data_IF_471187100870
#
_entry.id   IF_471187100870
#
_cell.length_a   1.000
_cell.length_b   1.000
_cell.length_c   1.000
_cell.angle_alpha   90.00
_cell.angle_beta   90.00
_cell.angle_gamma   90.00
#
_symmetry.space_group_name_H-M   'P 1'
#
loop_
_entity.id
_entity.type
_entity.pdbx_description
1 polymer ?
#
# COMPACT_ATOMS: atom_id res chain seq x y z
N UNK A 1 33.89 -2.46 -1.43
CA UNK A 1 32.54 -1.92 -0.32
C UNK A 1 31.63 -2.40 -0.46
N UNK A 2 31.38 -3.87 0.16
CA UNK A 2 29.86 -4.57 0.48
C UNK A 2 28.70 -3.96 0.75
N UNK A 3 27.57 -3.77 -0.29
CA UNK A 3 26.64 -3.31 -0.04
C UNK A 3 26.10 -4.96 0.35
N UNK A 4 25.86 -4.65 1.86
CA UNK A 4 25.27 -5.28 3.02
C UNK A 4 23.83 -5.72 2.72
N UNK A 5 23.67 -6.50 1.69
CA UNK A 5 22.02 -6.64 1.50
C UNK A 5 21.29 -7.12 2.89
N UNK A 6 20.61 -6.37 3.33
CA UNK A 6 19.61 -6.21 4.63
C UNK A 6 18.76 -6.97 3.69
N UNK A 7 18.61 -8.67 3.71
CA UNK A 7 17.68 -9.45 3.46
C UNK A 7 16.82 -9.10 4.48
N UNK A 8 16.02 -8.06 4.44
CA UNK A 8 14.74 -8.08 5.25
C UNK A 8 14.08 -9.35 4.93
N UNK A 9 13.80 -10.24 6.46
CA UNK A 9 13.95 -11.48 6.40
C UNK A 9 12.11 -12.11 5.10
N UNK A 10 12.75 -12.74 4.14
CA UNK A 10 11.49 -12.51 3.10
C UNK A 10 10.44 -13.60 4.02
N UNK A 11 10.75 -14.16 5.25
CA UNK A 11 9.77 -14.67 5.77
C UNK A 11 8.84 -14.04 6.82
N UNK A 12 8.77 -12.65 6.49
CA UNK A 12 7.50 -12.09 6.77
C UNK A 12 6.87 -11.40 5.69
N UNK A 13 7.12 -11.24 4.68
CA UNK A 13 6.66 -11.26 3.25
C UNK A 13 5.79 -12.51 3.08
N UNK A 14 6.37 -13.31 3.20
CA UNK A 14 5.34 -14.48 2.81
C UNK A 14 3.94 -15.19 3.48
N UNK A 15 4.33 -14.25 4.57
CA UNK A 15 3.15 -14.46 5.64
C UNK A 15 1.56 -13.29 5.12
N UNK A 16 2.00 -12.54 4.20
CA UNK A 16 1.21 -11.67 3.91
C UNK A 16 0.37 -12.39 2.56
N UNK A 17 -0.55 -12.16 2.30
CA UNK A 17 -1.58 -12.81 1.00
C UNK A 17 -0.71 -12.33 -0.49
N UNK A 18 -0.31 -10.86 -0.35
CA UNK A 18 0.16 -10.59 -1.33
C UNK A 18 1.71 -11.09 -2.06
N UNK A 19 2.30 -12.30 -1.35
CA UNK A 19 3.68 -12.55 -1.50
C UNK A 19 3.54 -13.25 -3.21
N UNK A 20 2.78 -13.97 -3.48
CA UNK A 20 2.91 -14.16 -4.68
C UNK A 20 2.69 -12.90 -6.18
N UNK A 21 2.68 -12.06 -6.05
CA UNK A 21 2.05 -11.25 -6.59
C UNK A 21 3.76 -9.69 -6.41
N UNK A 22 4.54 -9.88 -5.56
CA UNK A 22 5.86 -9.15 -5.31
C UNK A 22 6.46 -9.28 -6.75
N UNK A 23 7.20 -7.73 -7.45
CA UNK A 23 7.66 -7.68 -8.72
C UNK A 23 7.01 -8.51 -9.30
N UNK A 24 5.72 -8.71 -9.98
CA UNK A 24 5.64 -9.62 -10.54
C UNK A 24 4.50 -8.38 -11.85
N UNK A 25 4.66 -8.39 -13.41
CA UNK A 25 3.82 -7.87 -14.17
C UNK A 25 2.42 -9.37 -14.17
N UNK A 26 1.11 -8.31 -14.17
CA UNK A 26 0.28 -9.22 -14.66
C UNK A 26 -0.26 -9.21 -16.23
N UNK A 27 -1.45 -10.33 -16.19
CA UNK A 27 -1.65 -10.22 -17.76
C UNK A 27 -2.39 -9.57 -18.30
N UNK A 28 -3.48 -8.49 -17.34
CA UNK A 28 -4.98 -7.76 -17.64
C UNK A 28 -4.45 -6.23 -17.21
N UNK A 29 -5.19 -5.53 -18.06
CA UNK A 29 -5.66 -4.01 -17.50
C UNK A 29 -6.63 -4.08 -16.84
N UNK A 30 -6.82 -3.02 -15.42
CA UNK A 30 -7.45 -2.67 -14.60
C UNK A 30 -7.68 -2.75 -13.25
N UNK A 31 -5.74 -3.93 -13.04
CA UNK A 31 -5.71 -3.81 -11.11
C UNK A 31 -5.31 -2.64 -10.86
N UNK A 32 -5.27 -1.59 -10.14
CA UNK A 32 -4.71 -0.60 -9.60
C UNK A 32 -4.16 -0.23 -8.48
N UNK A 33 -3.58 0.83 -7.73
CA UNK A 33 -2.85 1.31 -6.64
C UNK A 33 -3.50 0.74 -5.28
N UNK A 34 -5.21 1.41 -5.89
CA UNK A 34 -5.51 1.18 -4.37
C UNK A 34 -6.04 -0.72 -3.88
N UNK A 35 -6.32 -1.06 -5.35
CA UNK A 35 -6.58 -2.67 -5.15
C UNK A 35 -5.07 -3.41 -4.01
N UNK A 36 -3.69 -2.81 -5.02
CA UNK A 36 -2.84 -3.48 -4.49
C UNK A 36 -2.36 -3.13 -2.93
N UNK A 37 -3.29 -1.99 -2.61
CA UNK A 37 -3.65 -1.35 -1.12
C UNK A 37 -4.11 -2.54 -0.26
N UNK A 38 -5.39 -2.82 -0.91
CA UNK A 38 -6.33 -4.00 -0.29
C UNK A 38 -6.22 -4.82 0.06
N UNK A 39 -5.59 -5.27 -0.93
CA UNK A 39 -5.06 -6.57 -1.00
C UNK A 39 -3.99 -6.84 0.14
N UNK A 40 -2.90 -6.51 0.57
CA UNK A 40 -1.81 -6.23 1.29
C UNK A 40 -2.17 -5.65 2.62
N UNK A 41 -3.64 -5.23 2.81
CA UNK A 41 -4.09 -5.16 4.35
C UNK A 41 -5.41 -6.42 4.60
N UNK A 42 -5.48 -7.32 3.54
CA UNK A 42 -6.43 -8.15 3.57
C UNK A 42 -5.83 -9.39 4.46
N UNK A 43 -6.49 -10.04 5.79
CA UNK A 43 -6.03 -11.07 6.75
C UNK A 43 -6.42 -12.50 5.65
N UNK A 44 -7.78 -12.24 4.85
CA UNK A 44 -8.24 -13.00 4.00
C UNK A 44 -7.73 -13.66 2.77
N UNK A 45 -7.31 -14.51 2.45
CA UNK A 45 -6.39 -14.84 1.70
C UNK A 45 -7.40 -15.01 0.25
N UNK A 46 -8.92 -15.15 0.14
CA UNK A 46 -9.43 -15.15 -1.15
C UNK A 46 -9.87 -13.98 -1.41
N UNK A 47 -10.21 -13.12 -0.39
CA UNK A 47 -10.27 -11.93 -0.60
C UNK A 47 -8.93 -11.16 -1.35
N UNK A 48 -7.86 -11.32 -0.81
CA UNK A 48 -6.90 -10.64 -0.96
C UNK A 48 -7.07 -10.97 -2.59
N UNK A 49 -6.92 -11.98 -3.02
CA UNK A 49 -6.81 -12.35 -4.34
C UNK A 49 -7.69 -12.09 -5.21
N UNK A 50 -9.10 -11.89 -4.61
CA UNK A 50 -10.16 -11.53 -5.47
C UNK A 50 -9.40 -9.96 -5.68
N UNK A 51 -9.20 -9.02 -4.91
CA UNK A 51 -8.79 -7.61 -4.71
C UNK A 51 -7.76 -7.56 -5.80
N UNK A 52 -6.62 -8.17 -5.84
CA UNK A 52 -5.90 -7.76 -6.79
C UNK A 52 -5.79 -8.15 -7.93
N UNK A 53 -6.71 -8.39 -8.15
CA UNK A 53 -7.35 -8.85 -9.80
C UNK A 53 -8.16 -7.65 -10.30
N UNK A 54 -8.93 -6.69 -9.76
CA UNK A 54 -10.20 -5.86 -9.51
C UNK A 54 -9.74 -4.45 -9.87
N UNK A 55 -10.69 -3.43 -10.55
CA UNK A 55 -10.36 -2.08 -10.10
C UNK A 55 -11.32 -1.63 -9.10
N UNK A 56 -10.77 -0.74 -8.52
CA UNK A 56 -11.65 -0.12 -7.14
C UNK A 56 -11.84 1.51 -7.31
N UNK A 57 -12.65 1.93 -7.07
CA UNK A 57 -12.77 3.34 -6.81
C UNK A 57 -12.32 3.99 -5.72
N UNK A 58 -11.79 5.50 -5.50
CA UNK A 58 -11.43 5.83 -4.16
C UNK A 58 -12.62 5.75 -3.06
N UNK A 59 -13.56 6.32 -3.67
CA UNK A 59 -14.37 6.43 -2.73
C UNK A 59 -14.83 4.86 -1.72
N UNK A 60 -14.89 3.92 -2.74
CA UNK A 60 -15.34 2.32 -2.21
C UNK A 60 -13.46 1.96 -1.01
N UNK A 61 -12.51 2.68 -1.74
CA UNK A 61 -11.34 2.30 -1.31
C UNK A 61 -11.71 2.73 0.78
N UNK A 62 -11.32 4.26 0.44
CA UNK A 62 -11.75 4.64 1.24
C UNK A 62 -13.13 4.38 2.67
N UNK A 63 -13.82 3.58 1.86
CA UNK A 63 -15.39 2.80 2.74
C UNK A 63 -14.64 1.67 3.53
N UNK A 64 -13.76 0.81 3.26
CA UNK A 64 -12.80 -0.23 3.21
C UNK A 64 -11.74 -0.17 4.14
N UNK A 65 -11.05 1.15 4.40
CA UNK A 65 -10.11 1.78 5.25
C UNK A 65 -11.30 1.76 6.20
N UNK A 66 -11.61 2.71 6.50
CA UNK A 66 -12.23 2.62 7.50
C UNK A 66 -13.42 1.67 8.42
N UNK A 67 -13.36 0.85 7.37
CA UNK A 67 -14.08 -0.81 7.94
C UNK A 67 -13.18 -1.22 8.59
N UNK A 68 -11.77 -1.30 8.08
CA UNK A 68 -10.67 -2.15 8.74
C UNK A 68 -9.79 -1.29 9.50
N UNK A 69 -10.44 -0.02 10.37
CA UNK A 69 -9.81 0.57 11.53
C UNK A 69 -8.59 1.24 11.29
N UNK A 70 -8.62 1.84 9.89
CA UNK A 70 -8.09 2.67 9.44
C UNK A 70 -7.89 4.30 9.65
N UNK A 71 -7.14 4.87 10.18
CA UNK A 71 -7.76 6.38 10.19
C UNK A 71 -6.52 6.83 10.03
N UNK A 72 -6.52 8.21 9.64
CA UNK A 72 -5.66 9.43 9.47
C UNK A 72 -4.81 10.00 10.57
N UNK A 73 -3.42 9.70 10.31
CA UNK A 73 -3.21 10.20 11.65
C UNK A 73 -2.02 11.18 10.86
N UNK A 74 -1.50 12.46 12.41
CA UNK A 74 -0.96 13.19 12.40
C UNK A 74 0.76 13.34 12.70
N UNK A 75 0.86 12.72 11.48
CA UNK A 75 2.70 12.12 11.89
C UNK A 75 3.38 12.13 10.17
N UNK A 76 4.23 12.24 10.39
CA UNK A 76 5.00 12.06 8.63
C UNK A 76 6.44 10.84 8.73
N UNK A 77 6.04 10.19 10.40
CA UNK A 77 7.05 8.89 10.21
C UNK A 77 6.05 7.55 9.90
N UNK A 78 6.47 7.07 8.77
CA UNK A 78 6.45 5.76 8.35
C UNK A 78 6.53 4.72 9.34
N UNK A 79 5.76 4.04 9.46
CA UNK A 79 6.13 2.70 9.93
C UNK A 79 5.25 1.31 8.96
N UNK A 80 5.81 0.31 9.64
CA UNK A 80 5.07 -0.61 9.30
C UNK A 80 3.59 -1.22 9.08
N UNK A 81 2.94 -1.46 8.60
CA UNK A 81 1.15 -1.50 8.60
C UNK A 81 0.80 -0.36 7.82
N UNK A 82 1.66 0.65 7.61
CA UNK A 82 0.99 2.29 7.25
C UNK A 82 0.28 2.15 5.84
N UNK A 83 -0.96 2.60 5.66
CA UNK A 83 -1.24 2.97 4.08
C UNK A 83 -1.09 4.09 3.79
N UNK A 84 -0.28 4.53 2.87
CA UNK A 84 0.40 5.74 2.80
C UNK A 84 -0.89 6.25 1.11
N UNK A 85 -1.17 7.59 0.98
CA UNK A 85 -2.34 7.64 0.58
C UNK A 85 -1.56 8.95 0.07
N UNK A 86 -2.03 9.65 -1.49
CA UNK A 86 -1.61 11.06 -2.28
C UNK A 86 -3.11 11.13 -2.72
N UNK A 87 -3.95 12.56 -2.39
CA UNK A 87 -4.89 13.35 -2.93
C UNK A 87 -4.54 14.08 -3.55
N UNK A 88 -5.33 14.53 -4.44
CA UNK A 88 -5.03 15.75 -5.25
C UNK A 88 -6.66 16.36 -5.36
N UNK A 89 -6.92 17.54 -5.20
CA UNK A 89 -8.41 18.19 -5.03
C UNK A 89 -9.32 17.38 -4.54
N UNK A 90 -9.13 16.82 -3.45
CA UNK A 90 -10.04 15.87 -2.94
C UNK A 90 -9.97 14.39 -3.22
N UNK A 91 -9.73 14.22 -3.97
CA UNK A 91 -9.68 12.38 -4.78
C UNK A 91 -8.27 11.85 -4.81
N UNK A 92 -8.58 10.76 -4.50
CA UNK A 92 -6.80 9.67 -4.20
C UNK A 92 -6.14 9.89 -5.47
N UNK A 93 -5.34 10.18 -5.93
CA UNK A 93 -4.37 9.70 -7.04
C UNK A 93 -3.92 8.40 -6.82
N UNK A 94 -3.02 8.16 -5.65
CA UNK A 94 -2.31 6.89 -5.35
C UNK A 94 -2.52 6.83 -3.78
N UNK A 95 -2.50 4.87 -3.71
CA UNK A 95 -2.29 4.81 -2.23
C UNK A 95 -1.15 3.42 -2.35
N UNK A 96 -0.03 3.18 -1.39
CA UNK A 96 0.66 2.33 -1.00
C UNK A 96 0.63 1.65 0.32
N UNK A 97 1.09 0.05 0.21
CA UNK A 97 1.30 -0.13 1.79
C UNK A 97 2.39 -0.78 2.11
N UNK A 98 2.84 -0.41 3.48
CA UNK A 98 4.04 -0.37 4.23
C UNK A 98 4.53 -1.58 4.48
N UNK A 99 5.17 -2.57 3.76
CA UNK A 99 5.76 -3.67 4.28
C UNK A 99 6.30 -3.59 5.74
N UNK A 100 7.15 -2.23 5.88
CA UNK A 100 8.28 -2.15 7.04
C UNK A 100 8.54 -0.55 6.85
N UNK A 101 9.45 -0.61 7.97
CA UNK A 101 9.66 0.89 7.96
C UNK A 101 10.17 1.52 7.06
N UNK A 102 10.63 1.24 5.88
CA UNK A 102 11.79 1.23 4.71
C UNK A 102 11.45 0.77 3.55
N UNK A 103 9.89 -0.43 3.30
CA UNK A 103 9.50 -0.51 1.93
C UNK A 103 8.12 -0.48 2.03
N UNK A 104 7.53 -0.46 0.51
CA UNK A 104 6.13 -0.62 0.42
C UNK A 104 6.22 -1.34 -1.01
N UNK A 105 4.78 -2.13 -0.45
CA UNK A 105 4.15 -2.79 -1.66
C UNK A 105 3.47 -1.89 -2.19
N UNK A 106 3.77 -1.51 -3.62
CA UNK A 106 2.56 -0.32 -4.52
C UNK A 106 2.87 -0.72 -6.04
N UNK A 107 2.18 -0.01 -6.43
CA UNK A 107 1.01 -0.48 -7.94
C UNK A 107 1.49 1.15 -8.81
N UNK A 108 2.30 0.85 -10.18
CA UNK A 108 2.10 2.45 -10.26
C UNK A 108 1.31 2.89 -11.56
N UNK A 109 0.30 2.99 -11.37
CA UNK A 109 -1.06 2.49 -12.70
C UNK A 109 -2.05 1.89 -12.45
N UNK A 110 -2.55 1.26 -13.80
CA UNK A 110 -3.95 0.61 -14.20
C UNK A 110 -3.56 -0.44 -14.76
N UNK A 111 -2.19 -0.04 -16.02
CA UNK A 111 -1.61 -0.78 -17.20
C UNK A 111 -1.39 -2.42 -16.53
N UNK A 112 -1.28 -3.76 -17.30
CA UNK A 112 -0.41 -4.75 -17.42
C UNK A 112 1.26 -4.69 -17.43
N UNK A 113 1.24 -3.19 -17.99
CA UNK A 113 3.20 -2.66 -17.83
C UNK A 113 3.56 -1.97 -16.93
N UNK A 114 2.51 -2.01 -15.54
CA UNK A 114 3.02 -1.39 -14.34
C UNK A 114 3.16 -2.67 -13.70
N UNK A 115 3.98 -2.99 -13.10
CA UNK A 115 4.14 -4.59 -12.15
C UNK A 115 3.57 -4.02 -10.63
N UNK A 116 3.26 -4.94 -10.49
CA UNK A 116 3.43 -4.82 -8.74
C UNK A 116 4.86 -4.86 -8.21
N UNK A 117 4.86 -3.92 -7.10
CA UNK A 117 6.67 -4.13 -6.61
C UNK A 117 6.99 -3.65 -5.53
N UNK A 118 7.54 -4.27 -4.90
CA UNK A 118 8.20 -3.97 -3.60
C UNK A 118 9.40 -2.99 -3.97
N UNK A 119 9.30 -1.36 -3.27
CA UNK A 119 10.20 -0.32 -3.44
C UNK A 119 10.48 0.05 -2.44
N UNK A 120 11.60 1.13 -1.99
CA UNK A 120 11.49 1.89 -0.85
C UNK A 120 10.61 2.45 -0.84
N UNK A 121 10.31 2.98 0.94
CA UNK A 121 9.94 4.54 1.18
C UNK A 121 10.20 5.90 0.25
N UNK A 122 11.57 6.10 0.64
CA UNK A 122 12.44 7.04 -0.34
C UNK A 122 12.12 7.18 -1.71
N UNK A 123 11.94 6.03 -2.43
CA UNK A 123 11.80 5.76 -4.00
C UNK A 123 10.08 6.37 -3.83
N UNK A 124 9.47 5.67 -3.57
CA UNK A 124 7.74 6.12 -3.77
C UNK A 124 7.37 7.51 -3.15
N UNK A 125 8.04 8.33 -2.12
CA UNK A 125 8.21 9.19 -1.74
C UNK A 125 8.31 10.41 -2.91
N UNK A 126 9.76 9.78 -3.73
CA UNK A 126 9.86 11.01 -4.65
C UNK A 126 9.05 10.81 -5.85
N UNK A 127 8.38 9.80 -6.19
CA UNK A 127 7.66 9.35 -7.36
C UNK A 127 6.80 10.33 -7.53
N UNK A 128 5.55 10.26 -5.54
CA UNK A 128 4.96 11.02 -6.31
C UNK A 128 4.98 12.79 -4.94
N UNK A 129 6.13 13.03 -5.40
CA UNK A 129 6.48 14.30 -4.49
C UNK A 129 5.74 15.72 -5.85
N UNK A 130 5.73 15.15 -6.68
CA UNK A 130 4.98 16.62 -7.54
C UNK A 130 3.32 16.60 -7.06
N UNK A 131 2.64 15.77 -6.66
CA UNK A 131 1.58 16.22 -5.99
C UNK A 131 1.12 17.02 -4.93
N UNK A 132 2.13 17.04 -4.24
CA UNK A 132 2.84 17.83 -3.27
C UNK A 132 2.89 19.25 -3.47
N UNK A 133 3.71 19.56 -4.43
CA UNK A 133 4.00 20.42 -5.18
C UNK A 133 3.29 21.30 -5.83
N UNK A 134 1.82 20.76 -6.24
CA UNK A 134 1.01 21.04 -6.72
C UNK A 134 -0.22 21.20 -5.97
N UNK A 135 -0.38 21.33 -4.83
CA UNK A 135 -0.78 21.57 -3.69
C UNK A 135 -2.02 20.61 -3.43
N UNK A 136 -1.41 19.45 -3.77
CA UNK A 136 -2.10 18.01 -2.81
C UNK A 136 -1.83 17.57 -1.87
N UNK A 137 -2.11 16.33 -1.07
CA UNK A 137 -1.96 16.06 0.44
C UNK A 137 -1.32 14.70 -0.04
N UNK A 138 -0.72 14.31 1.29
CA UNK A 138 0.14 13.32 2.12
C UNK A 138 -0.55 12.78 3.08
N UNK A 139 -0.93 11.91 2.95
CA UNK A 139 -1.77 11.30 3.99
C UNK A 139 -1.09 10.11 4.52
N UNK A 140 -0.97 9.65 5.79
CA UNK A 140 -0.75 8.88 6.53
C UNK A 140 -1.88 7.76 7.02
N UNK A 141 -2.47 6.59 6.88
CA UNK A 141 -3.45 5.58 7.78
C UNK A 141 -2.73 4.64 8.32
N UNK A 142 -3.00 5.04 9.61
CA UNK A 142 -2.93 3.72 10.43
C UNK A 142 -3.99 3.46 11.51
N UNK A 143 -3.76 1.36 11.50
CA UNK A 143 -4.56 0.82 12.16
C UNK A 143 -5.03 0.93 13.29
N UNK A 144 -5.94 1.90 14.03
CA UNK A 144 -5.88 2.17 15.55
C UNK A 144 -6.32 0.61 16.04
N UNK A 145 -5.67 0.41 16.95
CA UNK A 145 -5.17 -0.26 17.96
C UNK A 145 -6.99 -1.16 18.50
N UNK A 146 -6.62 -2.42 18.73
CA UNK A 146 -7.63 -2.67 19.30
C UNK A 146 -7.73 -2.34 20.92
N UNK A 147 -8.76 -2.79 21.64
CA UNK A 147 -7.71 -2.68 22.84
C UNK A 147 -8.17 -4.29 23.31
N UNK A 148 -7.06 -4.16 23.85
CA UNK A 148 -6.21 -5.50 24.54
C UNK A 148 -7.37 -5.89 25.15
N UNK A 149 -8.52 -7.08 25.19
CA UNK A 149 -9.76 -7.99 25.59
C UNK A 149 -8.77 -8.39 26.98
N UNK A 150 -8.52 -8.21 27.90
CA UNK A 150 -7.75 -8.49 29.26
C UNK A 150 -8.55 -9.69 29.28
N UNK A 151 -8.69 -11.05 28.84
CA UNK A 151 -9.36 -12.34 28.87
C UNK A 151 -8.19 -12.88 30.37
#
# INVERSE_FOLDING_TARGET
MFVQEQSVLIDDFMKNNISPYINQLIDKNGPNCLVATLAAIETDKKKATEYINEWMQPNTFLQILRSKKFEEIDTKIIQEGDVLVWEQAGLIVHACYSLTDNLVFNKDGQTMFNPYQCITVEQVMRNWEHIIERGGRFILHRKGEQPIENI
#
